data_IF_978231343253
#
_entry.id   IF_978231343253
#
_cell.length_a   1.000
_cell.length_b   1.000
_cell.length_c   1.000
_cell.angle_alpha   90.00
_cell.angle_beta   90.00
_cell.angle_gamma   90.00
#
_symmetry.space_group_name_H-M   'P 1'
#
loop_
_entity.id
_entity.type
_entity.pdbx_description
1 polymer ?
#
# COMPACT_ATOMS: atom_id res chain seq x y z
N UNK A 1 -11.95 23.60 27.35
CA UNK A 1 -12.68 22.29 27.30
C UNK A 1 -14.21 22.33 27.27
N UNK A 2 -14.50 22.12 25.89
CA UNK A 2 -15.89 22.17 25.60
C UNK A 2 -16.33 20.85 25.48
N UNK A 3 -17.67 20.49 26.77
CA UNK A 3 -18.33 19.53 27.23
C UNK A 3 -18.59 19.07 25.61
N UNK A 4 -18.20 17.65 25.36
CA UNK A 4 -18.67 16.95 24.14
C UNK A 4 -20.14 16.24 24.25
N UNK A 5 -20.23 16.50 25.58
CA UNK A 5 -21.38 15.10 26.08
C UNK A 5 -23.00 15.83 26.35
N UNK A 6 -22.60 17.40 25.42
CA UNK A 6 -24.15 18.04 25.68
C UNK A 6 -24.58 18.45 24.20
N UNK A 7 -23.88 17.56 23.03
CA UNK A 7 -24.87 17.68 22.05
C UNK A 7 -26.10 16.56 21.84
N UNK A 8 -27.15 17.36 21.79
CA UNK A 8 -29.10 16.46 21.90
C UNK A 8 -28.95 15.28 21.49
N UNK A 9 -30.19 14.37 21.22
CA UNK A 9 -30.41 13.16 20.98
C UNK A 9 -30.80 12.76 19.57
N UNK A 10 -30.97 13.89 18.36
CA UNK A 10 -30.30 13.55 17.17
C UNK A 10 -29.67 13.96 16.52
N UNK A 11 -28.57 13.06 16.12
CA UNK A 11 -27.69 13.56 15.16
C UNK A 11 -27.49 13.65 13.57
N UNK A 12 -27.41 14.83 13.20
CA UNK A 12 -27.90 15.46 12.10
C UNK A 12 -25.96 15.69 10.99
N UNK A 13 -26.85 15.79 9.66
CA UNK A 13 -25.33 15.67 8.71
C UNK A 13 -24.94 17.43 9.55
N UNK A 14 -25.44 18.57 9.51
CA UNK A 14 -24.87 19.38 10.47
C UNK A 14 -24.12 19.05 11.81
N UNK A 15 -24.30 18.19 12.36
CA UNK A 15 -23.44 17.71 13.61
C UNK A 15 -21.88 17.17 13.40
N UNK A 16 -22.19 16.29 11.73
CA UNK A 16 -21.14 15.85 11.43
C UNK A 16 -20.39 16.38 11.11
N UNK A 17 -20.96 17.95 9.82
CA UNK A 17 -19.97 19.08 9.86
C UNK A 17 -19.01 19.28 10.70
N UNK A 18 -19.73 19.83 11.87
CA UNK A 18 -19.66 20.46 12.88
C UNK A 18 -18.34 19.57 13.63
N UNK A 19 -18.26 18.49 13.96
CA UNK A 19 -17.37 17.30 14.51
C UNK A 19 -16.23 17.12 13.06
N UNK A 20 -16.22 17.08 11.89
CA UNK A 20 -15.48 17.17 10.69
C UNK A 20 -14.27 18.09 11.14
N UNK A 21 -14.56 19.44 11.16
CA UNK A 21 -13.86 20.52 11.60
C UNK A 21 -13.18 20.53 13.26
N UNK A 22 -14.19 19.75 13.85
CA UNK A 22 -13.51 19.75 15.25
C UNK A 22 -12.39 18.24 15.32
N UNK A 23 -12.30 17.77 14.27
CA UNK A 23 -11.56 16.89 14.49
C UNK A 23 -10.41 16.89 13.42
N UNK A 24 -10.41 18.13 12.68
CA UNK A 24 -9.17 18.41 11.13
C UNK A 24 -7.54 18.28 12.47
N UNK A 25 -7.81 19.14 13.74
CA UNK A 25 -6.81 19.40 14.85
C UNK A 25 -6.06 18.06 15.43
N UNK A 26 -7.04 17.16 15.25
CA UNK A 26 -7.27 15.97 16.13
C UNK A 26 -6.50 15.08 14.91
N UNK A 27 -6.40 15.08 13.60
CA UNK A 27 -5.72 14.43 12.12
C UNK A 27 -4.02 15.66 12.38
N UNK A 28 -4.08 17.07 12.07
CA UNK A 28 -2.79 17.71 12.01
C UNK A 28 -1.68 17.42 12.64
N UNK A 29 -2.31 17.36 14.08
CA UNK A 29 -1.17 17.16 15.23
C UNK A 29 -1.31 15.55 15.75
N UNK A 30 -1.60 14.71 14.83
CA UNK A 30 -1.99 13.45 15.63
C UNK A 30 -2.56 13.36 17.47
N UNK A 31 -3.42 13.89 17.20
CA UNK A 31 -3.62 13.33 19.01
C UNK A 31 -4.62 12.02 19.25
N UNK A 32 -3.51 10.94 19.30
CA UNK A 32 -4.20 9.64 19.43
C UNK A 32 -5.05 9.19 20.46
N UNK A 33 -4.79 9.58 21.55
CA UNK A 33 -5.38 9.41 23.04
C UNK A 33 -6.79 10.30 22.62
N UNK A 34 -7.21 11.28 21.92
CA UNK A 34 -8.41 12.28 21.84
C UNK A 34 -9.01 11.29 20.85
N UNK A 35 -8.71 10.47 19.54
CA UNK A 35 -8.87 10.56 18.82
C UNK A 35 -9.28 8.95 19.04
N UNK A 36 -9.36 8.27 20.04
CA UNK A 36 -9.43 6.77 20.80
C UNK A 36 -10.69 7.04 21.70
N UNK A 37 -10.89 8.61 22.26
CA UNK A 37 -11.93 8.86 23.45
C UNK A 37 -13.18 9.01 22.44
N UNK A 38 -12.91 9.79 21.60
CA UNK A 38 -13.84 9.99 20.22
C UNK A 38 -14.41 9.04 19.42
N UNK A 39 -13.89 8.05 19.29
CA UNK A 39 -13.93 6.89 19.05
C UNK A 39 -15.11 5.95 19.52
N UNK A 40 -14.48 5.92 20.86
CA UNK A 40 -15.81 4.96 21.82
C UNK A 40 -16.51 5.99 22.43
N UNK A 41 -16.69 7.17 21.99
CA UNK A 41 -17.74 8.16 21.96
C UNK A 41 -19.10 8.25 21.31
N UNK A 42 -18.33 7.83 19.93
CA UNK A 42 -19.26 7.63 18.30
C UNK A 42 -19.76 5.95 18.34
N UNK A 43 -18.86 5.74 18.25
CA UNK A 43 -19.17 3.89 18.15
C UNK A 43 -20.63 3.89 19.08
N UNK A 44 -20.48 4.42 20.76
CA UNK A 44 -21.79 4.49 21.34
C UNK A 44 -23.05 5.30 20.92
N UNK A 45 -22.79 6.10 19.78
CA UNK A 45 -24.05 6.86 19.65
C UNK A 45 -24.58 6.62 17.74
N UNK A 46 -23.37 5.66 17.17
CA UNK A 46 -24.00 5.48 16.02
C UNK A 46 -24.92 3.77 15.95
N UNK A 47 -25.25 3.72 16.74
CA UNK A 47 -25.97 2.25 17.05
C UNK A 47 -27.53 2.70 16.21
N UNK A 48 -27.68 3.64 16.91
CA UNK A 48 -29.34 4.54 16.85
C UNK A 48 -29.30 5.08 15.70
N UNK A 49 -28.18 5.47 14.78
CA UNK A 49 -28.04 6.05 13.71
C UNK A 49 -28.31 5.05 12.38
N UNK A 50 -27.86 3.52 12.28
CA UNK A 50 -27.90 2.60 10.91
C UNK A 50 -29.64 2.81 10.74
N UNK A 51 -30.51 2.51 11.29
CA UNK A 51 -32.43 2.67 11.13
C UNK A 51 -32.68 3.93 10.36
N UNK A 52 -32.00 4.98 10.98
CA UNK A 52 -32.22 6.41 10.48
C UNK A 52 -32.17 6.65 9.29
N UNK A 53 -30.70 6.82 9.02
CA UNK A 53 -30.32 7.71 7.62
C UNK A 53 -29.12 6.46 7.36
N UNK A 54 -29.47 5.83 6.47
CA UNK A 54 -27.81 5.08 5.77
C UNK A 54 -26.36 5.41 5.49
N UNK A 55 -27.03 6.87 4.71
CA UNK A 55 -25.91 7.76 4.10
C UNK A 55 -25.26 8.68 5.07
N UNK A 56 -25.73 9.10 5.81
CA UNK A 56 -25.18 9.42 7.57
C UNK A 56 -24.21 8.19 8.60
N UNK A 57 -24.69 7.31 8.22
CA UNK A 57 -23.86 6.15 9.03
C UNK A 57 -22.88 5.53 8.11
N UNK A 58 -22.91 5.40 7.16
CA UNK A 58 -21.71 5.47 6.39
C UNK A 58 -20.77 6.11 6.34
N UNK A 59 -20.82 7.40 6.70
CA UNK A 59 -20.08 8.70 6.48
C UNK A 59 -19.39 8.71 7.79
N UNK A 60 -20.49 8.16 8.71
CA UNK A 60 -19.61 8.38 10.49
C UNK A 60 -18.91 6.92 10.77
N UNK A 61 -19.27 5.98 9.73
CA UNK A 61 -18.14 4.42 10.26
C UNK A 61 -17.22 4.92 9.57
N UNK A 62 -17.13 5.73 8.21
CA UNK A 62 -15.59 6.43 7.46
C UNK A 62 -14.80 6.89 8.23
N UNK A 63 -15.30 8.21 9.03
CA UNK A 63 -15.02 8.85 9.92
C UNK A 63 -14.31 8.03 11.31
N UNK A 64 -15.50 7.17 11.70
CA UNK A 64 -14.56 6.25 13.26
C UNK A 64 -13.53 5.34 12.51
N UNK A 65 -12.86 5.23 11.54
CA UNK A 65 -12.27 4.62 11.00
C UNK A 65 -11.23 5.16 10.67
N UNK A 66 -11.17 6.54 10.20
CA UNK A 66 -10.10 7.87 9.82
C UNK A 66 -9.17 7.86 11.91
N UNK A 67 -10.38 7.94 12.08
CA UNK A 67 -9.71 8.45 13.89
C UNK A 67 -8.90 6.81 14.55
N UNK A 68 -9.48 5.88 14.26
CA UNK A 68 -8.97 4.86 14.64
C UNK A 68 -7.41 4.40 14.07
N UNK A 69 -7.50 4.86 13.18
CA UNK A 69 -5.80 4.72 12.03
C UNK A 69 -5.14 5.90 12.81
N UNK A 70 -5.47 7.35 13.80
CA UNK A 70 -4.66 8.17 13.77
C UNK A 70 -4.58 7.32 15.64
N UNK A 71 -5.44 6.58 16.02
CA UNK A 71 -5.17 6.38 17.45
C UNK A 71 -4.34 4.44 17.08
N UNK A 72 -4.19 4.24 16.04
CA UNK A 72 -3.74 2.92 15.61
C UNK A 72 -2.75 2.42 16.60
N UNK A 73 -1.66 3.11 17.33
CA UNK A 73 -0.18 3.22 18.12
C UNK A 73 -1.20 2.75 19.59
N UNK A 74 -2.27 3.30 19.66
CA UNK A 74 -2.77 3.05 21.60
C UNK A 74 -3.92 1.88 21.09
N UNK A 75 -4.13 1.12 20.28
CA UNK A 75 -5.03 0.08 19.91
C UNK A 75 -4.13 -1.17 20.64
N UNK A 76 -4.79 -1.81 21.55
CA UNK A 76 -3.72 -2.89 22.38
C UNK A 76 -4.70 -4.00 21.86
N UNK A 77 -6.02 -4.19 21.01
CA UNK A 77 -6.20 -5.30 20.88
C UNK A 77 -5.82 -5.66 18.69
N UNK A 78 -4.72 -7.15 19.17
CA UNK A 78 -4.35 -7.43 17.52
C UNK A 78 -5.59 -7.24 16.49
N UNK A 79 -6.95 -8.16 17.35
CA UNK A 79 -7.77 -8.17 16.44
C UNK A 79 -8.42 -6.80 15.56
N UNK A 80 -8.54 -6.28 16.58
CA UNK A 80 -9.37 -4.92 16.41
C UNK A 80 -8.19 -4.36 15.34
N UNK A 81 -7.26 -4.32 15.18
CA UNK A 81 -6.44 -3.46 14.69
C UNK A 81 -5.57 -4.47 13.23
N UNK A 82 -5.88 -5.67 13.16
CA UNK A 82 -6.13 -6.62 11.49
C UNK A 82 -7.20 -6.11 11.13
N UNK A 83 -8.56 -6.07 11.78
CA UNK A 83 -9.83 -5.96 11.10
C UNK A 83 -9.66 -4.04 10.41
N UNK A 84 -9.01 -3.19 11.36
CA UNK A 84 -8.72 -1.98 10.61
C UNK A 84 -7.75 -2.30 9.06
N UNK A 85 -6.87 -2.88 9.39
CA UNK A 85 -6.14 -3.33 7.90
C UNK A 85 -6.95 -3.98 6.85
N UNK A 86 -8.01 -5.09 7.13
CA UNK A 86 -8.84 -5.73 6.35
C UNK A 86 -10.24 -4.91 6.05
N UNK A 87 -10.50 -4.00 6.84
CA UNK A 87 -12.14 -3.54 5.73
C UNK A 87 -11.61 -2.21 5.90
N UNK A 88 -11.04 -1.29 6.66
CA UNK A 88 -10.91 0.19 6.42
C UNK A 88 -9.36 0.79 6.18
N UNK A 89 -9.17 -0.34 5.12
CA UNK A 89 -7.64 0.27 4.95
C UNK A 89 -7.74 1.68 3.91
N UNK A 90 -8.65 1.61 3.18
CA UNK A 90 -8.42 2.77 2.22
C UNK A 90 -8.80 4.01 2.93
N UNK A 91 -9.45 3.83 4.11
CA UNK A 91 -9.51 4.83 4.78
C UNK A 91 -8.70 5.94 5.63
N UNK A 92 -7.78 4.74 6.15
CA UNK A 92 -6.37 4.80 6.22
C UNK A 92 -5.39 5.91 5.50
N UNK A 93 -5.48 5.24 4.02
CA UNK A 93 -4.76 5.87 2.99
C UNK A 93 -4.98 7.72 2.64
N UNK A 94 -6.50 7.75 2.71
CA UNK A 94 -7.21 9.43 2.72
C UNK A 94 -6.80 10.39 3.75
N UNK A 95 -5.69 9.70 5.01
CA UNK A 95 -4.97 10.83 6.25
C UNK A 95 -3.88 11.40 5.27
N UNK A 96 -4.18 12.62 5.38
CA UNK A 96 -2.68 13.71 4.91
C UNK A 96 -1.39 12.67 5.86
N UNK A 97 -1.33 11.73 6.45
CA UNK A 97 0.06 11.03 7.76
C UNK A 97 -0.12 9.68 6.51
N UNK A 98 1.38 10.05 6.33
CA UNK A 98 1.76 8.57 5.86
C UNK A 98 1.23 7.10 6.83
N UNK A 99 0.30 6.72 6.26
CA UNK A 99 -0.02 4.72 6.84
C UNK A 99 0.97 4.29 7.44
N UNK A 100 1.66 4.35 6.84
CA UNK A 100 3.07 2.98 7.11
C UNK A 100 3.79 3.95 8.43
N UNK A 101 3.60 4.85 8.67
CA UNK A 101 4.51 5.75 10.12
C UNK A 101 3.48 4.84 11.37
N UNK A 102 2.71 5.48 10.88
CA UNK A 102 1.21 4.97 11.98
C UNK A 102 1.34 3.47 12.65
N UNK A 103 1.34 2.78 11.46
CA UNK A 103 1.78 0.71 11.91
C UNK A 103 3.06 0.82 12.79
N UNK A 104 4.22 1.41 11.82
CA UNK A 104 5.81 1.25 12.69
C UNK A 104 5.62 1.85 13.93
N UNK A 105 4.66 2.78 14.37
CA UNK A 105 4.84 3.30 15.52
C UNK A 105 3.74 2.21 16.51
N UNK A 106 3.06 1.84 16.33
CA UNK A 106 2.37 0.46 16.42
C UNK A 106 3.18 -0.63 17.46
N UNK A 107 4.00 -0.68 16.03
CA UNK A 107 4.81 -2.08 16.09
C UNK A 107 5.63 -1.91 16.99
N UNK A 108 6.38 -1.15 17.39
CA UNK A 108 7.34 -0.51 18.26
C UNK A 108 6.91 -0.29 19.75
N UNK A 109 5.59 -0.59 19.82
CA UNK A 109 5.37 -0.32 21.11
C UNK A 109 4.89 -1.61 21.93
N UNK A 110 5.08 -2.40 20.87
CA UNK A 110 4.93 -3.84 21.23
C UNK A 110 6.49 -4.60 21.80
N UNK A 111 7.05 -3.89 21.61
CA UNK A 111 8.61 -3.75 22.03
C UNK A 111 9.08 -5.73 21.77
N UNK A 112 8.46 -5.14 20.26
CA UNK A 112 9.55 -6.56 19.34
C UNK A 112 8.92 -8.01 19.86
N UNK A 113 8.16 -8.33 20.96
CA UNK A 113 7.46 -9.42 21.18
C UNK A 113 6.66 -10.18 19.97
N UNK A 114 6.97 -10.87 19.03
CA UNK A 114 5.92 -11.35 18.27
C UNK A 114 5.88 -9.94 16.50
N UNK A 115 6.62 -10.05 16.67
CA UNK A 115 7.36 -8.98 15.35
C UNK A 115 7.05 -9.23 14.55
N UNK A 116 7.68 -10.48 13.79
CA UNK A 116 7.46 -11.56 12.65
C UNK A 116 6.41 -11.96 12.47
N UNK A 117 5.34 -12.07 13.55
CA UNK A 117 3.78 -12.70 13.55
C UNK A 117 3.09 -11.51 13.29
N UNK A 118 3.38 -10.07 13.68
CA UNK A 118 2.40 -9.29 13.85
C UNK A 118 2.64 -8.31 12.12
N UNK A 119 3.74 -8.77 11.48
CA UNK A 119 3.87 -8.35 10.27
C UNK A 119 2.85 -8.91 9.15
N UNK A 120 3.52 -10.48 8.99
CA UNK A 120 2.65 -11.11 8.55
C UNK A 120 0.79 -11.24 8.95
N UNK A 121 0.44 -11.28 10.31
CA UNK A 121 -1.00 -11.11 10.03
C UNK A 121 -1.48 -9.62 9.70
N UNK A 122 -0.45 -8.82 9.31
CA UNK A 122 -1.05 -7.88 8.67
C UNK A 122 -0.55 -7.45 6.94
N UNK A 123 0.04 -8.61 6.55
CA UNK A 123 0.37 -8.76 5.07
C UNK A 123 -1.05 -9.69 5.13
N UNK A 124 -1.19 -10.79 5.65
CA UNK A 124 -2.76 -11.82 5.57
C UNK A 124 -4.10 -10.71 5.27
N UNK A 125 -4.01 -10.16 6.32
CA UNK A 125 -4.95 -9.06 6.25
C UNK A 125 -5.92 -8.08 5.20
N UNK A 126 -3.59 -7.21 4.62
CA UNK A 126 -4.24 -6.71 3.41
C UNK A 126 -4.28 -7.38 2.11
N UNK A 127 -4.00 -8.90 2.17
CA UNK A 127 -4.36 -9.87 1.18
C UNK A 127 -5.67 -10.73 1.20
N UNK A 128 -6.30 -10.29 2.54
CA UNK A 128 -7.87 -10.49 2.58
C UNK A 128 -8.72 -9.65 2.44
N UNK A 129 -8.44 -8.06 1.95
CA UNK A 129 -9.06 -7.15 2.07
C UNK A 129 -9.97 -6.98 0.89
N UNK A 130 -11.33 -6.22 1.01
CA UNK A 130 -12.38 -6.60 -0.04
C UNK A 130 -13.08 -5.40 -0.32
N UNK A 131 -12.42 -4.54 0.38
CA UNK A 131 -12.47 -2.70 -0.19
C UNK A 131 -12.01 -3.27 -1.59
N UNK A 132 -13.40 -2.16 -2.74
CA UNK A 132 -13.22 -1.99 -4.29
C UNK A 132 -12.12 -0.74 -4.23
N UNK A 133 -11.26 -1.05 -5.34
CA UNK A 133 -10.60 0.50 -6.01
C UNK A 133 -10.51 -0.04 -7.25
N UNK A 134 -11.40 0.96 -8.14
CA UNK A 134 -11.75 1.79 -9.32
C UNK A 134 -12.87 0.91 -9.27
N UNK A 135 -13.02 1.23 -10.98
CA UNK A 135 -14.47 0.61 -11.29
C UNK A 135 -14.41 -0.60 -12.07
N UNK A 136 -13.80 -0.32 -13.16
CA UNK A 136 -13.74 -2.02 -14.16
C UNK A 136 -12.99 -2.76 -13.71
N UNK A 137 -13.36 -4.82 -14.18
CA UNK A 137 -13.05 -5.52 -13.19
C UNK A 137 -11.47 -5.24 -13.96
N UNK A 138 -10.77 -6.56 -12.77
CA UNK A 138 -9.50 -7.03 -13.41
C UNK A 138 -9.30 -8.13 -14.19
N UNK A 139 -8.52 -8.47 -14.86
CA UNK A 139 -7.96 -9.46 -16.19
C UNK A 139 -6.75 -10.05 -15.37
N UNK A 140 -6.43 -11.05 -14.23
CA UNK A 140 -5.29 -11.65 -13.41
C UNK A 140 -4.55 -12.46 -14.86
N UNK A 141 -3.54 -12.27 -14.70
CA UNK A 141 -2.79 -13.68 -15.41
C UNK A 141 -3.07 -15.02 -15.18
N UNK A 142 -3.14 -15.83 -16.47
CA UNK A 142 -3.70 -17.04 -15.96
C UNK A 142 -4.84 -17.47 -15.53
N UNK A 143 -6.06 -16.54 -15.09
CA UNK A 143 -7.68 -16.87 -14.91
C UNK A 143 -8.08 -16.08 -15.80
N UNK A 144 -9.14 -17.33 -16.32
CA UNK A 144 -10.18 -17.22 -17.50
C UNK A 144 -11.41 -15.64 -17.19
N UNK A 145 -11.38 -15.60 -16.00
CA UNK A 145 -12.79 -14.74 -15.83
C UNK A 145 -11.69 -13.42 -15.74
N UNK A 146 -12.63 -12.58 -15.57
CA UNK A 146 -12.27 -10.94 -14.79
C UNK A 146 -12.94 -11.22 -13.38
N UNK A 147 -12.29 -10.96 -12.59
CA UNK A 147 -12.65 -10.29 -11.19
C UNK A 147 -12.70 -9.39 -10.31
N UNK A 148 -13.74 -8.93 -9.80
CA UNK A 148 -13.97 -7.60 -9.12
C UNK A 148 -12.46 -6.90 -8.46
N UNK A 149 -12.50 -5.40 -8.98
CA UNK A 149 -11.39 -4.52 -8.58
C UNK A 149 -11.02 -4.63 -6.98
N UNK A 150 -10.93 -5.60 -6.51
CA UNK A 150 -10.45 -5.59 -4.89
C UNK A 150 -9.51 -5.63 -4.41
N UNK A 151 -8.94 -4.81 -3.33
CA UNK A 151 -7.54 -4.42 -3.05
C UNK A 151 -6.80 -6.04 -3.06
N UNK A 152 -6.90 -7.28 -2.58
CA UNK A 152 -6.86 -8.59 -2.48
C UNK A 152 -6.54 -9.22 -3.74
N UNK A 153 -7.77 -8.79 -5.16
CA UNK A 153 -7.09 -9.14 -6.39
C UNK A 153 -6.35 -7.54 -7.14
N UNK A 154 -5.58 -6.50 -6.94
CA UNK A 154 -4.70 -5.78 -6.82
C UNK A 154 -3.39 -6.48 -6.90
N UNK A 155 -3.76 -7.04 -5.36
CA UNK A 155 -2.04 -7.77 -5.15
C UNK A 155 -1.63 -8.90 -5.55
N UNK A 156 -3.06 -9.86 -5.60
CA UNK A 156 -2.79 -11.04 -6.56
C UNK A 156 -2.48 -10.74 -8.11
N UNK A 157 -2.48 -9.65 -8.59
CA UNK A 157 -2.19 -8.96 -10.04
C UNK A 157 -0.59 -8.66 -10.14
N UNK A 158 -0.84 -7.69 -9.01
CA UNK A 158 0.99 -7.48 -8.95
C UNK A 158 2.13 -8.25 -8.40
N UNK A 159 1.52 -9.26 -7.60
CA UNK A 159 2.77 -10.25 -7.60
C UNK A 159 2.85 -11.09 -8.47
N UNK A 160 1.73 -11.95 -9.45
CA UNK A 160 2.21 -12.60 -10.76
C UNK A 160 2.73 -12.07 -11.28
N UNK A 161 2.76 -10.41 -11.75
CA UNK A 161 3.81 -9.89 -12.72
C UNK A 161 4.66 -9.65 -12.22
N UNK A 162 5.27 -9.34 -11.07
CA UNK A 162 6.49 -9.12 -10.30
C UNK A 162 7.80 -10.50 -11.35
N UNK A 163 7.75 -10.33 -11.90
CA UNK A 163 8.38 -11.56 -12.61
C UNK A 163 9.85 -11.84 -12.23
N UNK A 164 10.21 -11.09 -11.79
CA UNK A 164 12.24 -11.15 -10.97
C UNK A 164 12.45 -11.15 -10.32
N UNK A 165 13.52 -11.29 -9.69
CA UNK A 165 14.43 -10.35 -8.43
C UNK A 165 14.89 -9.27 -8.49
N UNK A 166 14.08 -8.20 -9.03
CA UNK A 166 14.42 -6.85 -9.29
C UNK A 166 14.26 -5.93 -8.09
N UNK A 167 14.75 -4.55 -7.96
CA UNK A 167 14.80 -4.00 -6.73
C UNK A 167 12.80 -3.69 -6.93
N UNK A 168 12.38 -3.76 -5.81
CA UNK A 168 11.04 -3.93 -5.36
C UNK A 168 10.70 -1.93 -5.97
N UNK A 169 10.70 -0.89 -5.73
CA UNK A 169 10.24 0.34 -6.70
C UNK A 169 10.60 0.21 -8.34
N UNK A 170 11.27 -0.27 -8.52
CA UNK A 170 11.14 -0.35 -10.04
C UNK A 170 9.96 -1.01 -10.43
N UNK A 171 9.05 -2.25 -9.57
CA UNK A 171 8.16 -2.37 -9.92
C UNK A 171 7.47 -2.50 -10.22
N UNK A 172 6.91 -1.42 -8.74
CA UNK A 172 5.39 -0.50 -8.57
C UNK A 172 5.70 0.24 -9.98
N UNK A 173 6.48 1.13 -10.25
CA UNK A 173 6.17 2.24 -11.09
C UNK A 173 6.10 1.47 -12.40
N UNK A 174 6.69 0.52 -12.97
CA UNK A 174 7.04 -0.51 -13.71
C UNK A 174 5.49 -0.50 -13.97
N UNK A 175 4.66 -1.64 -13.19
CA UNK A 175 3.36 -1.79 -12.97
C UNK A 175 2.26 -0.93 -13.59
N UNK A 176 2.35 -0.01 -12.19
CA UNK A 176 1.37 1.04 -12.54
C UNK A 176 1.21 1.62 -14.27
N UNK A 177 2.26 2.02 -14.59
CA UNK A 177 2.45 2.52 -16.33
C UNK A 177 2.51 1.31 -17.19
N UNK A 178 2.82 0.22 -17.26
CA UNK A 178 2.64 -0.86 -17.68
C UNK A 178 1.75 -1.93 -17.91
N UNK A 179 1.65 -2.19 -16.92
CA UNK A 179 0.03 -3.44 -17.02
C UNK A 179 -1.26 -2.88 -17.38
N UNK A 180 -1.93 -3.47 -18.29
CA UNK A 180 -3.39 -3.50 -18.87
C UNK A 180 -4.33 -2.93 -17.68
N UNK A 181 -4.39 -3.39 -16.52
CA UNK A 181 -5.73 -3.30 -15.54
C UNK A 181 -5.00 -1.78 -15.00
N UNK A 182 -3.99 -1.37 -14.55
CA UNK A 182 -3.41 -0.37 -14.14
C UNK A 182 -3.42 0.57 -14.76
N UNK A 183 -3.86 0.89 -16.14
CA UNK A 183 -3.23 2.14 -17.23
C UNK A 183 -5.26 2.44 -17.51
N UNK A 184 -5.70 1.16 -16.87
CA UNK A 184 -7.14 2.02 -16.88
C UNK A 184 -8.09 2.49 -15.88
N UNK A 185 -7.12 2.32 -15.22
CA UNK A 185 -7.62 3.36 -13.69
C UNK A 185 -7.58 4.89 -13.85
N UNK A 186 -8.35 5.66 -13.31
CA UNK A 186 -8.77 6.93 -12.86
C UNK A 186 -7.11 7.18 -11.96
N UNK A 187 -6.61 8.73 -12.15
CA UNK A 187 -5.47 9.05 -11.85
C UNK A 187 -5.12 8.98 -10.31
N UNK A 188 -6.91 9.02 -10.11
CA UNK A 188 -6.40 8.89 -8.22
C UNK A 188 -6.74 7.75 -7.61
N UNK A 189 -7.21 6.83 -8.69
CA UNK A 189 -7.09 5.47 -8.19
C UNK A 189 -5.64 4.77 -8.58
N UNK A 190 -5.06 5.42 -9.41
CA UNK A 190 -3.62 4.88 -9.83
C UNK A 190 -2.94 5.20 -8.30
N UNK A 191 -2.91 6.49 -7.95
CA UNK A 191 -2.35 7.08 -6.98
C UNK A 191 -2.40 6.08 -5.91
N UNK A 192 -3.90 5.49 -5.68
CA UNK A 192 -4.28 4.83 -4.07
C UNK A 192 -3.48 3.96 -4.31
N UNK A 193 -3.52 3.41 -5.27
CA UNK A 193 -2.96 1.74 -5.88
C UNK A 193 -1.24 1.78 -5.82
N UNK A 194 -0.77 3.04 -5.78
CA UNK A 194 0.63 2.79 -5.43
C UNK A 194 0.80 2.94 -3.95
N UNK A 195 0.22 4.00 -3.24
CA UNK A 195 -0.15 3.36 -1.88
C UNK A 195 0.19 2.49 -1.05
N UNK A 196 -1.19 2.01 -2.29
CA UNK A 196 -0.86 0.09 -1.76
C UNK A 196 -0.07 -0.85 -1.88
N UNK A 197 0.71 -0.54 -2.93
CA UNK A 197 1.49 -1.41 -3.49
C UNK A 197 3.06 -1.14 -2.25
N UNK A 198 3.19 0.52 -2.30
CA UNK A 198 4.20 0.72 -1.55
C UNK A 198 4.00 0.36 -0.06
N UNK A 199 3.00 0.39 0.92
CA UNK A 199 2.74 -0.28 2.01
C UNK A 199 3.38 -2.01 1.99
N UNK A 200 2.30 -2.46 0.57
CA UNK A 200 2.59 -4.03 1.63
C UNK A 200 4.01 -4.31 0.62
N UNK A 201 5.12 -3.65 -0.15
CA UNK A 201 6.30 -4.11 -0.16
C UNK A 201 7.33 -3.55 1.13
N UNK A 202 6.76 -2.61 1.70
CA UNK A 202 7.45 -1.58 2.81
C UNK A 202 7.35 -3.36 3.81
N UNK A 203 5.98 -3.55 4.66
CA UNK A 203 5.69 -4.47 5.46
C UNK A 203 6.38 -5.96 4.59
N UNK A 204 6.46 -6.48 3.38
CA UNK A 204 7.32 -7.63 2.97
C UNK A 204 8.64 -7.66 3.52
N UNK A 205 9.55 -6.43 2.95
CA UNK A 205 10.85 -6.50 3.30
C UNK A 205 10.75 -6.16 4.61
N UNK A 206 9.92 -5.69 5.64
CA UNK A 206 10.55 -5.96 7.18
C UNK A 206 9.84 -7.68 7.26
N UNK A 207 9.16 -8.62 6.63
CA UNK A 207 8.95 -9.90 6.92
C UNK A 207 10.57 -10.58 6.71
N UNK A 208 10.87 -10.13 5.27
CA UNK A 208 12.05 -11.01 4.74
C UNK A 208 13.44 -10.13 5.26
N UNK A 209 13.62 -9.36 5.70
CA UNK A 209 14.80 -8.78 6.83
C UNK A 209 14.89 -9.44 8.43
N UNK A 210 13.47 -9.81 8.79
CA UNK A 210 13.57 -11.04 9.87
C UNK A 210 13.62 -12.28 9.71
N UNK A 211 13.32 -13.09 8.80
CA UNK A 211 13.71 -14.59 8.73
C UNK A 211 14.84 -14.12 8.44
N UNK A 212 16.06 -13.56 8.11
CA UNK A 212 17.26 -13.43 7.43
C UNK A 212 18.45 -13.33 8.90
N UNK A 213 17.49 -12.43 10.05
CA UNK A 213 18.29 -12.60 11.18
C UNK A 213 18.88 -13.70 12.27
N UNK A 214 17.60 -14.74 11.94
CA UNK A 214 17.19 -15.93 12.54
C UNK A 214 18.80 -16.74 12.09
N UNK A 215 19.19 -16.34 11.09
CA UNK A 215 20.24 -17.28 10.36
C UNK A 215 21.82 -17.34 10.70
N UNK A 216 21.50 -16.23 11.93
CA UNK A 216 22.92 -15.79 12.74
C UNK A 216 23.91 -17.50 12.66
N UNK A 217 25.23 -17.76 12.24
CA UNK A 217 25.86 -19.31 12.40
C UNK A 217 25.77 -19.31 13.48
N UNK A 218 24.90 -20.88 13.89
CA UNK A 218 25.23 -21.24 14.87
C UNK A 218 26.49 -21.61 15.16
N UNK A 219 27.21 -20.32 16.16
CA UNK A 219 28.44 -20.39 16.33
C UNK A 219 28.94 -21.87 16.81
N UNK A 220 29.53 -22.47 16.30
CA UNK A 220 29.83 -23.72 16.18
C UNK A 220 30.85 -23.83 17.49
N UNK A 221 30.96 -24.16 18.99
CA UNK A 221 31.90 -24.27 20.02
C UNK A 221 33.26 -23.93 19.88
N UNK A 222 33.57 -23.01 20.13
CA UNK A 222 35.15 -22.91 19.47
C UNK A 222 35.53 -24.74 19.60
N UNK A 223 36.39 -25.08 18.47
CA UNK A 223 37.02 -26.19 18.39
C UNK A 223 38.08 -26.13 19.54
N UNK A 224 37.75 -26.69 20.31
CA UNK A 224 38.39 -27.38 22.10
C UNK A 224 39.75 -27.59 21.16
N UNK A 225 40.36 -26.55 21.59
CA UNK A 225 42.03 -26.27 21.04
C UNK A 225 42.49 -27.26 21.60
N UNK A 226 43.65 -28.36 21.06
CA UNK A 226 44.10 -29.17 21.96
C UNK A 226 45.45 -28.24 22.13
N UNK A 227 45.54 -28.01 23.74
CA UNK A 227 47.16 -27.88 24.27
C UNK A 227 48.02 -27.72 23.66
N UNK A 228 48.92 -26.53 22.91
CA UNK A 228 49.27 -26.35 21.58
C UNK A 228 50.95 -26.58 22.98
N UNK A 229 51.36 -28.07 22.72
CA UNK A 229 53.14 -27.75 23.28
C UNK A 229 53.30 -26.72 21.45
N UNK A 230 54.53 -25.98 22.54
CA UNK A 230 56.37 -25.64 21.76
C UNK A 230 56.09 -25.26 20.49
N UNK A 231 56.56 -24.01 20.29
CA UNK A 231 56.76 -23.59 18.69
C UNK A 231 57.83 -24.21 18.05
N UNK A 232 57.70 -24.57 16.86
CA UNK A 232 58.82 -24.71 15.72
C UNK A 232 58.96 -23.86 14.80
N UNK A 233 60.58 -23.58 14.46
CA UNK A 233 61.10 -22.60 13.76
C UNK A 233 60.54 -21.88 13.00
N UNK A 234 60.62 -20.95 12.03
CA UNK A 234 60.13 -20.20 11.04
C UNK A 234 61.01 -20.31 9.77
N UNK A 235 60.12 -20.92 8.98
CA UNK A 235 60.06 -20.89 7.56
C UNK A 235 60.30 -19.84 6.78
N UNK A 236 61.24 -19.60 5.42
CA UNK A 236 61.42 -18.78 4.86
C UNK A 236 60.11 -18.28 3.53
N UNK A 237 60.08 -16.92 2.94
CA UNK A 237 58.65 -16.52 2.56
C UNK A 237 59.44 -17.03 1.15
N UNK A 238 58.27 -17.40 -0.14
CA UNK A 238 58.73 -17.07 -1.23
C UNK A 238 57.86 -16.32 -2.07
N UNK A 239 58.17 -16.15 -2.97
CA UNK A 239 58.21 -14.27 -3.98
C UNK A 239 56.96 -14.42 -4.37
N UNK A 240 56.85 -13.22 -5.04
CA UNK A 240 55.04 -12.63 -5.51
C UNK A 240 54.82 -12.94 -6.70
N UNK A 241 53.56 -13.82 -7.27
CA UNK A 241 53.52 -14.39 -8.53
C UNK A 241 52.78 -13.08 -9.46
N UNK A 242 53.83 -13.14 -10.39
CA UNK A 242 53.24 -11.94 -11.86
C UNK A 242 51.34 -11.71 -11.89
N UNK A 243 51.55 -10.25 -11.71
CA UNK A 243 49.73 -9.88 -12.76
C UNK A 243 49.80 -10.17 -13.92
N UNK A 244 49.06 -10.55 -14.53
CA UNK A 244 47.88 -11.12 -15.55
C UNK A 244 47.05 -9.56 -15.88
N UNK A 245 47.77 -8.92 -17.03
CA UNK A 245 46.53 -7.59 -18.16
C UNK A 245 46.26 -8.47 -18.62
N UNK A 246 44.42 -7.94 -18.52
CA UNK A 246 43.95 -8.33 -19.78
C UNK A 246 43.41 -7.80 -20.49
N UNK A 247 43.71 -7.80 -22.02
CA UNK A 247 43.83 -7.30 -22.88
C UNK A 247 42.12 -6.06 -23.09
N UNK A 248 41.94 -5.24 -23.18
CA UNK A 248 40.89 -4.20 -23.77
C UNK A 248 40.51 -4.51 -24.99
N UNK A 249 39.76 -5.24 -25.64
CA UNK A 249 38.89 -5.63 -26.58
C UNK A 249 37.96 -3.75 -27.03
N UNK A 250 38.72 -3.54 -28.07
CA UNK A 250 37.83 -2.38 -28.18
C UNK A 250 36.74 -2.95 -29.53
N UNK A 251 35.50 -2.63 -29.40
CA UNK A 251 34.28 -3.31 -30.70
C UNK A 251 34.54 -2.33 -31.42
N UNK A 252 34.56 -1.72 -33.10
CA UNK A 252 34.58 -1.23 -33.82
C UNK A 252 32.75 -1.12 -34.11
N UNK A 253 32.93 0.26 -34.68
CA UNK A 253 31.38 0.81 -34.76
C UNK A 253 30.18 0.07 -35.37
N UNK A 254 29.31 0.36 -34.46
CA UNK A 254 27.92 -0.39 -35.41
C UNK A 254 27.65 0.88 -36.06
N UNK A 255 27.44 1.20 -37.29
CA UNK A 255 27.68 1.85 -38.05
C UNK A 255 25.30 1.81 -37.85
N UNK A 256 24.92 2.66 -37.17
CA UNK A 256 23.44 2.68 -37.32
C UNK A 256 22.54 2.65 -38.56
N UNK A 257 22.54 2.38 -39.41
CA UNK A 257 21.25 2.43 -40.75
C UNK A 257 20.42 2.86 -40.19
N UNK A 258 19.67 4.05 -40.38
CA UNK A 258 18.93 4.76 -40.28
C UNK A 258 17.95 3.99 -41.58
N UNK A 259 16.40 3.80 -41.44
CA UNK A 259 15.70 3.13 -42.48
C UNK A 259 15.23 4.50 -41.96
N UNK A 260 14.39 5.09 -43.35
CA UNK A 260 13.46 6.13 -43.68
C UNK A 260 11.93 5.74 -43.13
N UNK A 261 11.29 6.24 -42.62
CA UNK A 261 10.08 6.37 -42.65
C UNK A 261 9.17 5.82 -43.71
N UNK A 262 8.64 4.55 -43.81
CA UNK A 262 7.96 4.43 -45.20
C UNK A 262 6.34 5.11 -44.96
N UNK A 263 6.47 5.61 -45.57
CA UNK A 263 5.01 6.73 -46.03
C UNK A 263 3.83 5.26 -45.57
N UNK A 264 2.85 5.65 -45.39
CA UNK A 264 1.53 4.47 -44.92
C UNK A 264 0.86 5.00 -45.92
N UNK A 265 0.14 4.25 -46.48
CA UNK A 265 -1.21 4.75 -47.81
C UNK A 265 -2.18 4.85 -47.37
N UNK A 266 -2.84 6.22 -47.76
CA UNK A 266 -3.56 7.02 -47.45
C UNK A 266 -5.12 5.90 -46.80
N UNK A 267 -5.77 5.61 -45.61
CA UNK A 267 -6.85 5.09 -45.20
C UNK A 267 -8.06 5.24 -45.67
N UNK A 268 -8.77 4.47 -46.34
CA UNK A 268 -10.01 4.84 -46.55
C UNK A 268 -11.12 5.14 -45.75
N UNK A 269 -12.02 6.76 -46.55
CA UNK A 269 -12.50 7.41 -45.59
C UNK A 269 -13.56 7.00 -44.25
N UNK A 270 -13.32 7.16 -43.25
CA UNK A 270 -13.93 7.62 -41.78
C UNK A 270 -15.25 8.40 -42.58
N UNK A 271 -16.71 7.49 -42.66
CA UNK A 271 -17.60 8.41 -42.56
C UNK A 271 -18.04 8.68 -41.32
N UNK A 272 -17.93 10.07 -40.85
CA UNK A 272 -18.53 10.66 -39.53
C UNK A 272 -19.94 10.22 -39.31
N UNK A 273 -20.26 9.58 -38.21
CA UNK A 273 -21.84 9.55 -37.73
C UNK A 273 -22.64 11.30 -37.56
N UNK A 274 -23.39 11.41 -38.77
CA UNK A 274 -24.37 12.88 -38.44
C UNK A 274 -25.19 12.61 -37.56
N UNK A 275 -24.64 13.57 -36.56
CA UNK A 275 -26.03 13.65 -34.97
C UNK A 275 -26.70 14.77 -35.68
N UNK A 276 -28.10 14.43 -35.98
CA UNK A 276 -29.10 14.77 -35.72
C UNK A 276 -29.59 15.69 -34.40
N UNK A 277 -29.38 17.03 -34.90
CA UNK A 277 -29.57 17.72 -32.88
C UNK A 277 -31.37 17.54 -33.09
N UNK A 278 -31.85 17.17 -32.53
CA UNK A 278 -33.34 17.54 -31.72
C UNK A 278 -33.76 18.67 -31.14
N UNK A 279 -33.66 19.83 -31.66
CA UNK A 279 -33.95 21.60 -31.42
C UNK A 279 -35.44 21.00 -29.96
N UNK A 280 -35.48 20.73 -29.07
CA UNK A 280 -36.81 21.27 -28.06
C UNK A 280 -37.10 22.46 -27.92
N UNK A 281 -37.95 23.12 -28.63
CA UNK A 281 -38.50 24.57 -28.63
C UNK A 281 -39.16 25.00 -27.35
N UNK A 282 -38.51 25.26 -26.26
CA UNK A 282 -38.71 25.98 -24.77
C UNK A 282 -40.08 26.93 -24.90
N UNK A 283 -40.77 27.25 -25.77
CA UNK A 283 -42.40 28.27 -25.82
C UNK A 283 -43.48 27.31 -25.52
N UNK A 284 -43.53 27.21 -24.13
CA UNK A 284 -44.64 27.14 -23.94
C UNK A 284 -45.23 26.62 -22.19
N UNK A 285 -44.15 27.68 -21.51
CA UNK A 285 -44.76 27.51 -19.82
C UNK A 285 -45.61 29.00 -19.05
N UNK A 286 -46.60 28.96 -19.52
CA UNK A 286 -47.45 30.09 -18.80
C UNK A 286 -48.30 29.32 -17.67
#
# INVERSE_FOLDING_TARGET
MTNINKMTNQFTHEQLEIIREKIKPIFEHLQRKRALELVRAMVKRIVDLEMADQGLYKNCLKLIAQLKWVACPLIKNDEEFLELVEKYFLEGLELDVKLIDLVIARLELQFGVGLEKSINDILSALRSNKQKLGANPIQIKRESSSTDPLIKNWLVDFIRNAETKNPLEMEETNYLFNNQNAKNLSENDKKTLGKILSFYDTFKLYADGLTQKEGMPKVSPPPVQPSSAIPSPIQPTKPPTPSYQIPKQTIPGRRDLYKEPVEEPPRPGRVEPRIEGNIVDLKNRQ
#
